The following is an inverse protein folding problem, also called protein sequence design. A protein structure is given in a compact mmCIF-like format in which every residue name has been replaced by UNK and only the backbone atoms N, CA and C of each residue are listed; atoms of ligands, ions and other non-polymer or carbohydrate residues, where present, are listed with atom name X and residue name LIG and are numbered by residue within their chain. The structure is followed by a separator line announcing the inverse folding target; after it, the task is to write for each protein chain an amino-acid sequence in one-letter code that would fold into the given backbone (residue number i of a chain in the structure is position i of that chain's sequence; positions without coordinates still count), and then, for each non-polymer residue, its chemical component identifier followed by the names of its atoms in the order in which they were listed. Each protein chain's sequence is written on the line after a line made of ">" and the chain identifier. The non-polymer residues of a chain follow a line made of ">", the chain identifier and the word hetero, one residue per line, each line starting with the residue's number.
data_IF_675068496270
#
_entry.id   IF_675068496270
#
_cell.length_a   1.000
_cell.length_b   1.000
_cell.length_c   1.000
_cell.angle_alpha   90.00
_cell.angle_beta   90.00
_cell.angle_gamma   90.00
#
_symmetry.space_group_name_H-M   'P 1'
#
loop_
_entity.id
_entity.type
_entity.pdbx_description
1 polymer ?
#
# COMPACT_ATOMS: atom_id res chain seq x y z
N UNK A 1 -2.93 -28.41 7.31
CA UNK A 1 -3.53 -27.82 6.48
C UNK A 1 -4.95 -26.46 6.68
N UNK A 2 -6.02 -27.49 6.91
CA UNK A 2 -6.77 -27.08 6.70
C UNK A 2 -7.47 -25.76 7.40
N UNK A 3 -7.53 -26.07 9.29
CA UNK A 3 -7.37 -25.63 10.09
C UNK A 3 -6.58 -23.77 10.23
N UNK A 4 -5.49 -23.84 9.66
CA UNK A 4 -4.40 -22.80 9.70
C UNK A 4 -4.77 -21.69 8.61
N UNK A 5 -5.41 -22.30 7.35
CA UNK A 5 -6.25 -22.04 6.50
C UNK A 5 -7.23 -21.03 7.12
N UNK A 6 -8.16 -21.61 8.00
CA UNK A 6 -9.48 -21.45 7.91
C UNK A 6 -9.12 -20.11 9.50
N UNK A 7 -7.87 -19.78 9.98
CA UNK A 7 -7.61 -19.30 10.80
C UNK A 7 -6.90 -17.83 10.39
N UNK A 8 -6.19 -18.36 9.37
CA UNK A 8 -5.49 -17.11 7.95
C UNK A 8 -6.21 -16.34 7.43
N UNK A 9 -7.86 -17.06 7.15
CA UNK A 9 -9.00 -16.08 6.06
C UNK A 9 -9.51 -15.21 7.53
N UNK A 10 -10.13 -15.98 8.70
CA UNK A 10 -10.56 -15.75 9.78
C UNK A 10 -9.82 -14.41 10.38
N UNK A 11 -8.61 -13.79 10.59
CA UNK A 11 -7.80 -13.27 11.33
C UNK A 11 -7.53 -12.20 9.82
N UNK A 12 -7.46 -12.29 8.89
CA UNK A 12 -6.81 -11.63 7.95
C UNK A 12 -8.09 -10.17 7.36
N UNK A 13 -9.30 -11.18 7.18
CA UNK A 13 -10.34 -10.93 6.48
C UNK A 13 -11.23 -9.99 7.51
N UNK A 14 -10.92 -10.21 8.88
CA UNK A 14 -12.19 -9.46 9.97
C UNK A 14 -11.75 -7.67 9.45
N UNK A 15 -12.87 -6.96 10.25
CA UNK A 15 -12.65 -5.37 9.96
C UNK A 15 -11.35 -5.03 11.05
N UNK A 16 -10.91 -4.14 10.24
CA UNK A 16 -9.44 -3.30 10.62
C UNK A 16 -9.89 -2.22 11.63
N UNK A 17 -10.77 -2.07 12.02
CA UNK A 17 -11.81 -0.96 13.62
C UNK A 17 -11.58 -2.14 14.58
N UNK A 18 -11.88 -3.38 14.37
CA UNK A 18 -11.81 -4.60 15.09
C UNK A 18 -10.76 -5.31 16.32
N UNK A 19 -10.49 -4.73 17.22
CA UNK A 19 -9.77 -5.24 17.93
C UNK A 19 -7.93 -5.02 17.76
N UNK A 20 -7.46 -4.28 18.32
CA UNK A 20 -5.75 -4.30 18.04
C UNK A 20 -5.18 -5.32 18.39
N UNK A 21 -4.64 -6.07 17.67
CA UNK A 21 -4.25 -7.50 18.10
C UNK A 21 -4.14 -8.64 16.76
N UNK A 22 -3.60 -10.08 17.36
CA UNK A 22 -3.68 -11.38 16.66
C UNK A 22 -4.96 -11.61 17.17
N UNK A 23 -5.95 -12.51 16.54
CA UNK A 23 -7.19 -13.14 16.52
C UNK A 23 -6.66 -14.46 17.35
N UNK A 24 -7.44 -14.85 18.00
CA UNK A 24 -6.57 -16.02 19.33
C UNK A 24 -5.35 -16.86 19.16
N UNK A 25 -4.42 -15.60 20.28
CA UNK A 25 -2.73 -15.87 19.89
C UNK A 25 -2.76 -17.18 20.36
N UNK A 26 -3.09 -17.89 21.59
CA UNK A 26 -2.95 -19.44 21.52
C UNK A 26 -2.94 -20.13 20.88
N UNK A 27 -4.30 -20.17 20.48
CA UNK A 27 -4.53 -21.42 18.98
C UNK A 27 -3.77 -20.90 17.91
N UNK A 28 -3.16 -19.90 17.57
CA UNK A 28 -1.91 -19.64 16.96
C UNK A 28 -0.86 -20.58 16.83
N UNK A 29 -0.24 -19.84 18.16
CA UNK A 29 0.45 -20.94 18.72
C UNK A 29 0.82 -22.44 18.71
N UNK A 30 -0.61 -23.02 19.18
CA UNK A 30 -0.41 -24.44 19.00
C UNK A 30 -0.46 -25.29 17.44
N UNK A 31 -1.43 -24.18 16.80
CA UNK A 31 -1.43 -24.54 15.27
C UNK A 31 -0.20 -24.36 14.54
N UNK A 32 0.60 -23.71 14.82
CA UNK A 32 1.89 -23.26 14.28
C UNK A 32 3.05 -24.09 15.34
N UNK A 33 2.78 -24.47 16.51
CA UNK A 33 3.85 -25.90 16.91
C UNK A 33 3.55 -26.92 15.93
N UNK A 34 2.25 -27.42 16.38
CA UNK A 34 1.58 -28.89 15.62
C UNK A 34 1.95 -28.71 13.90
N UNK A 35 2.38 -27.72 13.25
CA UNK A 35 2.46 -27.81 11.35
C UNK A 35 4.15 -27.91 11.54
N UNK A 36 4.87 -26.88 12.23
CA UNK A 36 6.28 -27.06 12.48
C UNK A 36 6.91 -28.18 12.83
N UNK A 37 6.13 -29.40 13.78
CA UNK A 37 6.63 -30.48 13.79
C UNK A 37 6.54 -31.32 13.10
N UNK A 38 5.43 -30.91 11.80
CA UNK A 38 5.02 -32.25 10.74
C UNK A 38 6.00 -31.10 9.85
N UNK A 39 7.14 -30.75 10.11
CA UNK A 39 8.48 -30.21 9.05
C UNK A 39 6.90 -29.74 7.31
N UNK A 40 5.73 -29.16 7.74
CA UNK A 40 5.15 -28.91 6.70
C UNK A 40 4.87 -27.47 6.38
N UNK A 41 6.22 -26.78 5.98
CA UNK A 41 6.55 -25.39 5.79
C UNK A 41 5.41 -24.62 4.74
N UNK A 42 4.50 -25.52 3.73
CA UNK A 42 4.01 -25.01 3.39
C UNK A 42 2.93 -24.00 3.36
N UNK A 43 2.39 -23.79 4.66
CA UNK A 43 1.87 -22.59 5.56
C UNK A 43 2.45 -21.38 5.38
N UNK A 44 3.07 -21.37 4.96
CA UNK A 44 4.00 -19.97 4.98
C UNK A 44 3.61 -19.63 3.56
N UNK A 45 3.43 -20.00 2.53
CA UNK A 45 3.15 -19.32 1.52
C UNK A 45 1.99 -19.68 1.51
N UNK A 46 1.29 -20.72 2.07
CA UNK A 46 -0.46 -20.17 1.95
C UNK A 46 -0.94 -18.80 2.73
N UNK A 47 -0.22 -18.95 3.98
CA UNK A 47 -0.67 -17.69 4.41
C UNK A 47 0.18 -15.87 3.74
N UNK A 48 1.06 -16.02 3.06
CA UNK A 48 1.17 -15.06 1.94
C UNK A 48 0.10 -14.87 1.14
N UNK A 49 -0.14 -15.88 0.78
CA UNK A 49 -1.62 -15.65 -0.80
C UNK A 49 -2.53 -15.47 0.21
N UNK A 50 -2.96 -15.95 1.39
CA UNK A 50 -4.17 -15.22 1.56
C UNK A 50 -3.99 -13.66 2.04
N UNK A 51 -3.10 -13.07 2.50
CA UNK A 51 -2.46 -12.22 2.77
C UNK A 51 -2.62 -11.06 1.58
N UNK A 52 -1.86 -11.70 0.44
CA UNK A 52 -2.28 -11.09 -0.60
C UNK A 52 -3.98 -11.11 -1.26
N UNK A 53 -4.58 -11.89 -1.13
CA UNK A 53 -5.76 -11.96 -1.30
C UNK A 53 -6.79 -10.75 -0.35
N UNK A 54 -6.31 -10.96 0.73
CA UNK A 54 -7.07 -10.26 1.95
C UNK A 54 -6.77 -8.61 1.59
N UNK A 55 -5.41 -7.64 0.88
CA UNK A 55 -5.25 -7.00 0.41
C UNK A 55 -6.45 -6.43 -0.96
N UNK A 56 -6.18 -7.75 -1.92
CA UNK A 56 -6.84 -7.55 -3.15
C UNK A 56 -8.51 -7.31 -2.58
N UNK A 57 -9.50 -7.68 -1.72
CA UNK A 57 -10.61 -7.51 -1.18
C UNK A 57 -10.81 -6.66 -0.44
N UNK A 58 -9.82 -6.00 0.53
CA UNK A 58 -9.75 -4.42 0.95
C UNK A 58 -10.07 -3.43 -0.12
N UNK A 59 -9.28 -3.20 -0.85
CA UNK A 59 -9.39 -2.59 -1.84
C UNK A 59 -10.05 -2.66 -3.00
N UNK A 60 -10.99 -3.79 -3.38
CA UNK A 60 -12.51 -4.11 -4.19
C UNK A 60 -13.08 -3.05 -2.92
N UNK A 61 -13.29 -3.39 -1.68
CA UNK A 61 -14.12 -2.89 -0.94
C UNK A 61 -14.40 -1.63 -1.00
N UNK A 62 -12.84 -0.98 -0.60
CA UNK A 62 -12.82 0.30 -0.37
C UNK A 62 -13.01 0.70 -1.46
N UNK A 63 -12.74 0.54 -2.78
CA UNK A 63 -13.80 1.11 -4.13
C UNK A 63 -14.54 0.81 -4.53
N UNK A 64 -15.60 -0.19 -4.37
CA UNK A 64 -16.95 -0.23 -3.88
C UNK A 64 -17.64 0.90 -3.47
N UNK A 65 -16.91 1.27 -1.75
CA UNK A 65 -17.43 2.17 -1.13
C UNK A 65 -17.65 3.31 -1.50
N UNK A 66 -16.29 3.98 -2.08
CA UNK A 66 -16.26 4.84 -2.67
C UNK A 66 -17.06 5.39 -3.98
N UNK A 67 -17.71 4.44 -4.84
CA UNK A 67 -18.10 4.43 -5.90
C UNK A 67 -19.86 4.88 -5.34
N UNK A 68 -20.36 3.66 -4.28
CA UNK A 68 -21.41 4.03 -3.50
C UNK A 68 -22.14 5.72 -2.93
N UNK A 69 -20.58 5.61 -2.08
CA UNK A 69 -20.41 7.23 -1.86
C UNK A 69 -20.77 8.31 -2.67
N UNK A 70 -20.29 8.56 -4.12
CA UNK A 70 -20.70 9.27 -4.93
C UNK A 70 -22.02 8.91 -5.57
N UNK A 71 -22.41 7.63 -6.21
CA UNK A 71 -23.84 7.46 -6.24
C UNK A 71 -24.80 7.80 -5.15
N UNK A 72 -24.96 7.71 -4.00
CA UNK A 72 -25.92 8.33 -3.36
C UNK A 72 -25.57 10.09 -3.34
N UNK A 73 -24.89 11.08 -3.67
CA UNK A 73 -25.32 11.98 -3.67
C UNK A 73 -25.40 12.57 -5.31
N UNK A 74 -25.92 11.73 -6.20
CA UNK A 74 -26.34 11.75 -7.57
C UNK A 74 -28.06 10.98 -7.52
N UNK A 75 -28.55 10.81 -6.28
CA UNK A 75 -29.67 10.35 -6.70
C UNK A 75 -30.85 11.15 -6.46
N UNK A 76 -30.75 12.45 -6.85
CA UNK A 76 -31.59 13.54 -7.23
C UNK A 76 -31.07 13.63 -8.36
N UNK A 77 -30.38 13.23 -9.28
CA UNK A 77 -30.49 13.81 -10.70
C UNK A 77 -29.77 13.00 -11.33
N UNK A 78 -30.38 12.07 -12.66
CA UNK A 78 -29.72 11.19 -13.13
C UNK A 78 -28.64 11.65 -14.25
N UNK A 79 -27.49 12.26 -13.83
CA UNK A 79 -26.26 12.52 -14.31
C UNK A 79 -24.94 11.69 -14.08
N UNK A 80 -24.79 10.86 -15.23
CA UNK A 80 -23.77 10.08 -15.37
C UNK A 80 -22.05 10.69 -14.45
N UNK A 81 -21.86 9.57 -13.62
CA UNK A 81 -21.12 9.49 -12.44
C UNK A 81 -19.98 10.57 -12.82
N UNK A 82 -19.43 11.46 -11.89
CA UNK A 82 -18.80 12.51 -12.44
C UNK A 82 -17.53 11.49 -12.57
N UNK A 83 -16.51 11.91 -13.42
CA UNK A 83 -14.87 11.12 -13.56
C UNK A 83 -14.36 11.84 -11.91
N UNK A 84 -14.08 10.76 -11.32
CA UNK A 84 -12.93 11.18 -10.13
C UNK A 84 -12.09 12.15 -9.82
N UNK A 85 -12.65 13.80 -9.32
CA UNK A 85 -12.05 14.67 -9.02
C UNK A 85 -10.60 14.46 -8.43
N UNK A 86 -9.65 15.14 -8.59
CA UNK A 86 -8.16 14.50 -8.19
C UNK A 86 -8.45 14.96 -6.05
N UNK A 87 -9.38 15.26 -5.83
CA UNK A 87 -9.64 15.15 -4.05
C UNK A 87 -10.26 14.17 -3.75
N UNK A 88 -11.17 13.42 -5.02
CA UNK A 88 -11.76 12.42 -4.57
C UNK A 88 -10.33 11.08 -5.00
N UNK A 89 -10.10 11.26 -5.79
CA UNK A 89 -8.78 10.07 -5.80
C UNK A 89 -7.47 10.55 -4.62
N UNK A 90 -7.08 11.83 -4.08
CA UNK A 90 -6.35 11.48 -3.24
C UNK A 90 -6.96 10.70 -1.82
N UNK A 91 -8.31 11.26 -1.79
CA UNK A 91 -8.98 10.45 -0.79
C UNK A 91 -8.58 8.94 -0.50
N UNK A 92 -9.41 8.52 -1.73
CA UNK A 92 -9.32 7.46 -2.21
C UNK A 92 -7.59 6.66 -1.62
N UNK A 93 -6.78 7.24 -2.29
CA UNK A 93 -5.54 6.69 -2.47
C UNK A 93 -4.91 6.95 -0.83
N UNK A 94 -5.66 7.51 0.09
CA UNK A 94 -5.26 8.08 1.63
C UNK A 94 -6.15 6.91 2.18
N UNK A 95 -6.77 6.44 2.18
CA UNK A 95 -7.57 5.54 2.41
C UNK A 95 -7.17 4.22 2.59
N UNK A 96 -7.14 4.00 1.38
CA UNK A 96 -6.23 2.83 0.68
C UNK A 96 -4.73 2.17 1.50
N UNK A 97 -4.43 3.71 1.52
CA UNK A 97 -2.38 3.53 2.23
C UNK A 97 -2.78 3.34 3.68
N UNK A 98 -3.69 3.63 4.23
CA UNK A 98 -3.73 3.55 5.73
C UNK A 98 -4.78 1.95 6.51
N UNK A 99 -5.35 1.43 5.26
CA UNK A 99 -6.41 0.37 5.13
C UNK A 99 -4.88 -1.06 5.29
N UNK A 100 -4.15 -0.37 4.01
CA UNK A 100 -3.27 -1.39 4.03
C UNK A 100 -1.81 -1.59 4.55
N UNK A 101 -1.88 -0.34 5.31
CA UNK A 101 -1.09 -0.29 6.15
C UNK A 101 -1.07 -0.87 7.69
N UNK A 102 -2.91 -0.79 7.84
CA UNK A 102 -3.18 -1.31 9.17
C UNK A 102 -3.03 -3.53 8.60
N UNK A 103 -3.52 -3.76 7.57
CA UNK A 103 -3.25 -5.72 7.01
C UNK A 103 -1.29 -5.47 7.22
N UNK A 104 -1.03 -4.80 6.57
CA UNK A 104 0.68 -4.99 7.52
C UNK A 104 1.18 -5.40 8.18
N UNK A 105 0.65 -4.71 9.27
CA UNK A 105 0.53 -4.45 10.73
C UNK A 105 0.13 -5.98 11.43
N UNK A 106 -0.95 -6.19 10.96
CA UNK A 106 -1.71 -7.30 10.86
C UNK A 106 -0.63 -8.88 10.70
N UNK A 107 -0.63 -8.73 9.33
CA UNK A 107 0.47 -9.88 9.53
C UNK A 107 1.92 -9.73 9.88
N UNK A 108 2.29 -8.31 10.04
CA UNK A 108 3.32 -8.75 10.71
C UNK A 108 3.34 -9.13 12.61
N UNK A 109 2.04 -9.14 13.09
CA UNK A 109 1.91 -9.47 14.06
C UNK A 109 1.73 -11.24 13.95
N UNK A 110 1.49 -11.35 13.48
CA UNK A 110 0.93 -13.32 12.98
C UNK A 110 2.59 -13.57 12.63
N UNK A 111 3.40 -13.12 11.80
CA UNK A 111 4.81 -13.34 11.32
C UNK A 111 5.67 -13.27 12.72
N UNK A 112 5.60 -12.44 14.04
CA UNK A 112 5.68 -11.90 15.17
C UNK A 112 5.94 -13.71 15.58
N UNK A 113 4.38 -14.43 15.82
CA UNK A 113 4.47 -15.28 16.54
C UNK A 113 4.92 -16.59 16.05
N UNK A 114 4.64 -16.48 14.76
CA UNK A 114 5.19 -17.37 13.80
C UNK A 114 6.86 -17.54 14.19
N UNK A 115 7.41 -16.52 14.02
CA UNK A 115 8.99 -16.80 14.42
C UNK A 115 9.36 -16.60 16.09
N UNK A 116 8.49 -16.07 17.12
CA UNK A 116 8.67 -16.88 18.04
C UNK A 116 8.24 -18.17 18.82
N UNK A 117 7.40 -19.17 18.06
CA UNK A 117 7.20 -20.26 18.14
C UNK A 117 7.97 -21.19 17.64
N UNK A 118 8.87 -21.04 16.66
CA UNK A 118 9.51 -21.38 15.73
C UNK A 118 10.96 -21.20 16.61
N UNK A 119 11.34 -20.11 17.36
CA UNK A 119 12.36 -20.27 17.84
C UNK A 119 12.22 -21.18 19.34
N UNK A 120 11.63 -20.70 20.09
CA UNK A 120 10.72 -21.84 21.05
C UNK A 120 11.20 -23.26 20.87
N UNK A 121 10.29 -23.62 19.94
CA UNK A 121 10.83 -25.41 19.43
C UNK A 121 11.70 -25.42 19.10
N UNK A 122 13.15 -24.58 18.60
CA UNK A 122 14.44 -24.88 18.28
C UNK A 122 15.38 -24.67 19.74
N UNK A 123 14.63 -24.34 20.75
CA UNK A 123 15.66 -24.19 21.81
C UNK A 123 15.54 -25.36 23.04
N UNK A 124 16.10 -24.87 24.25
CA UNK A 124 16.61 -25.99 25.37
C UNK A 124 15.30 -26.69 26.48
N UNK A 125 14.26 -25.85 25.81
CA UNK A 125 12.85 -26.47 26.36
C UNK A 125 12.10 -27.39 25.94
N UNK A 126 12.33 -28.89 26.48
CA UNK A 126 11.64 -30.10 26.70
C UNK A 126 11.45 -30.88 25.42
N UNK A 127 11.04 -29.91 24.13
CA UNK A 127 11.39 -30.76 23.06
C UNK A 127 11.92 -30.42 22.13
N UNK A 128 13.27 -30.54 21.62
CA UNK A 128 13.43 -30.37 20.12
C UNK A 128 13.13 -30.80 19.05
N UNK A 129 11.95 -30.59 18.11
CA UNK A 129 11.76 -31.05 16.92
C UNK A 129 11.81 -30.57 15.62
N UNK A 130 12.43 -29.08 16.17
CA UNK A 130 12.95 -28.65 14.53
C UNK A 130 14.31 -28.84 14.62
N UNK A 131 14.84 -29.15 13.22
CA UNK A 131 16.29 -29.01 13.52
C UNK A 131 17.00 -27.10 13.41
N UNK A 132 18.26 -26.99 13.49
CA UNK A 132 18.95 -25.45 13.28
C UNK A 132 18.96 -25.39 11.85
N UNK A 133 18.64 -26.07 10.75
CA UNK A 133 18.74 -26.10 9.48
C UNK A 133 17.21 -25.43 8.84
N UNK A 134 15.76 -26.58 9.51
CA UNK A 134 14.57 -25.88 9.57
C UNK A 134 14.47 -24.62 10.23
N UNK A 135 14.63 -24.13 11.19
CA UNK A 135 14.56 -22.93 11.75
C UNK A 135 15.07 -21.78 11.00
N UNK A 136 16.66 -21.73 10.39
CA UNK A 136 16.91 -21.13 9.53
C UNK A 136 16.05 -20.46 8.10
N UNK A 137 15.67 -22.17 7.83
CA UNK A 137 14.43 -21.62 6.50
C UNK A 137 12.99 -21.39 6.65
N UNK A 138 12.44 -21.47 7.75
CA UNK A 138 11.68 -21.14 8.58
C UNK A 138 11.62 -19.43 8.48
N UNK A 139 13.28 -18.65 8.86
CA UNK A 139 13.40 -17.72 9.33
C UNK A 139 13.44 -16.45 7.52
N UNK A 140 13.86 -17.63 6.61
CA UNK A 140 14.13 -17.02 5.57
C UNK A 140 12.61 -16.99 4.96
N UNK A 141 11.48 -17.64 5.08
CA UNK A 141 10.59 -17.79 4.48
C UNK A 141 9.88 -16.81 4.99
N UNK A 142 9.49 -16.32 6.06
CA UNK A 142 9.06 -15.69 7.18
C UNK A 142 9.38 -13.69 6.80
N UNK A 143 10.69 -13.56 6.45
CA UNK A 143 10.83 -12.80 5.95
C UNK A 143 10.84 -12.28 4.52
N UNK A 144 10.77 -13.22 3.65
CA UNK A 144 10.01 -13.07 2.43
C UNK A 144 8.62 -13.08 2.09
N UNK A 145 7.86 -13.39 3.32
CA UNK A 145 6.47 -13.15 3.55
C UNK A 145 6.33 -11.86 3.63
N UNK A 146 6.66 -11.11 4.89
CA UNK A 146 6.65 -9.85 5.01
C UNK A 146 6.80 -8.72 3.43
N UNK A 147 8.20 -9.15 3.14
CA UNK A 147 8.61 -9.14 1.83
C UNK A 147 7.64 -8.51 0.72
N UNK A 148 6.99 -9.78 -0.05
CA UNK A 148 6.62 -10.12 -0.67
C UNK A 148 4.63 -9.10 -0.55
N UNK A 149 4.46 -9.13 0.47
CA UNK A 149 3.37 -8.56 1.05
C UNK A 149 3.51 -6.72 1.15
N UNK A 150 4.51 -6.64 1.45
CA UNK A 150 4.85 -5.14 1.19
C UNK A 150 4.56 -4.71 -0.13
N UNK A 151 5.95 -5.40 -1.15
CA UNK A 151 5.85 -5.00 -2.03
C UNK A 151 4.92 -4.63 -3.17
N UNK A 152 4.04 -6.19 -2.69
CA UNK A 152 2.34 -6.29 -3.12
C UNK A 152 1.36 -4.56 -2.84
N UNK A 153 1.44 -4.76 -1.81
CA UNK A 153 0.61 -3.28 -1.47
C UNK A 153 1.22 -1.74 -1.92
N UNK A 154 2.78 -2.02 -2.36
CA UNK A 154 3.46 -0.69 -3.17
C UNK A 154 2.74 -0.74 -4.07
N UNK A 155 2.82 -2.01 -4.71
CA UNK A 155 2.20 -1.95 -6.51
C UNK A 155 0.86 -1.82 -6.53
N UNK A 156 0.35 -1.96 -5.37
CA UNK A 156 -1.65 -1.41 -5.74
C UNK A 156 -1.43 -0.29 -5.36
N UNK A 157 -0.50 0.05 -4.31
CA UNK A 157 -0.60 2.05 -4.79
C UNK A 157 0.07 2.84 -5.83
N UNK A 158 0.68 2.37 -6.31
CA UNK A 158 1.38 2.64 -7.68
C UNK A 158 0.38 3.04 -8.34
N UNK A 159 -0.33 1.30 -8.44
CA UNK A 159 -1.25 1.57 -10.15
C UNK A 159 -2.44 2.49 -9.21
N UNK A 160 -2.57 2.69 -8.06
CA UNK A 160 -3.46 3.97 -7.83
C UNK A 160 -2.99 4.98 -8.57
N UNK A 161 -1.53 5.68 -8.11
CA UNK A 161 -1.09 6.63 -8.55
C UNK A 161 -1.11 7.12 -10.19
N UNK A 162 -0.82 6.17 -10.73
CA UNK A 162 -0.72 6.11 -12.22
C UNK A 162 -1.99 5.99 -13.00
N UNK A 163 -3.32 5.96 -12.49
CA UNK A 163 -4.25 6.16 -13.19
C UNK A 163 -4.73 6.98 -13.54
N UNK A 164 -4.17 8.36 -12.78
CA UNK A 164 -4.84 9.65 -12.18
C UNK A 164 -3.43 10.51 -13.49
N UNK A 165 -2.56 10.12 -13.78
CA UNK A 165 -1.80 10.72 -14.73
C UNK A 165 -2.03 12.16 -15.69
N UNK A 166 -3.11 10.90 -16.52
CA UNK A 166 -4.05 11.55 -17.72
C UNK A 166 -5.12 12.07 -17.40
N UNK A 167 -6.18 11.97 -16.70
CA UNK A 167 -7.50 12.53 -16.78
C UNK A 167 -7.44 14.00 -16.16
N UNK A 168 -6.90 14.60 -15.18
CA UNK A 168 -7.18 15.65 -14.79
C UNK A 168 -6.04 16.66 -14.06
N UNK A 169 -5.88 17.74 -14.12
CA UNK A 169 -4.71 18.91 -13.69
C UNK A 169 -4.76 18.49 -11.97
N UNK A 170 -3.49 18.32 -11.28
CA UNK A 170 -3.29 18.56 -10.17
C UNK A 170 -2.80 19.86 -9.57
N UNK A 171 -3.02 20.21 -8.26
CA UNK A 171 -2.58 21.03 -7.64
C UNK A 171 -1.24 20.88 -7.62
N UNK A 172 -0.21 21.85 -7.40
CA UNK A 172 0.61 22.19 -5.75
C UNK A 172 0.43 21.85 -4.72
N UNK A 173 -0.83 21.99 -3.90
CA UNK A 173 -1.17 21.36 -2.75
C UNK A 173 -1.50 20.04 -2.95
N UNK A 174 -2.37 19.79 -3.80
CA UNK A 174 -2.54 17.90 -4.27
C UNK A 174 -1.10 16.85 -4.53
N UNK A 175 -0.27 17.76 -4.92
CA UNK A 175 1.08 17.01 -5.34
C UNK A 175 2.09 16.74 -3.89
N UNK A 176 1.81 18.23 -2.75
CA UNK A 176 2.62 17.80 -1.29
C UNK A 176 1.85 16.86 -0.62
N UNK A 177 0.45 16.93 -1.02
CA UNK A 177 -0.43 15.71 -0.13
C UNK A 177 -0.27 14.14 -0.53
N UNK A 178 -0.06 14.31 -2.16
CA UNK A 178 0.37 12.73 -2.36
C UNK A 178 1.67 12.87 -1.73
N UNK A 179 2.50 12.86 -1.76
CA UNK A 179 3.95 13.32 -1.01
C UNK A 179 3.69 12.58 0.06
N UNK A 180 3.07 13.17 0.83
CA UNK A 180 3.34 13.19 2.39
C UNK A 180 2.05 11.41 2.25
N UNK A 181 1.42 11.08 1.25
CA UNK A 181 0.87 9.86 1.89
C UNK A 181 1.53 8.84 1.51
N UNK A 182 2.23 8.77 -0.03
CA UNK A 182 3.82 8.00 -0.54
C UNK A 182 4.80 7.91 0.68
N UNK A 183 5.42 9.45 1.75
CA UNK A 183 6.28 9.23 2.66
C UNK A 183 5.65 8.13 3.84
N UNK A 184 4.36 8.48 4.28
CA UNK A 184 4.08 7.98 5.55
C UNK A 184 3.69 6.33 5.52
N UNK A 185 3.47 6.17 3.98
CA UNK A 185 2.65 4.51 3.51
C UNK A 185 4.57 3.79 3.57
N UNK A 186 5.66 4.55 2.58
CA UNK A 186 6.75 4.12 2.62
C UNK A 186 7.44 3.82 4.06
N UNK A 187 7.48 5.06 4.82
CA UNK A 187 7.85 4.94 6.51
C UNK A 187 7.37 3.46 7.45
N UNK A 188 6.21 3.68 7.28
CA UNK A 188 5.15 2.47 7.78
C UNK A 188 6.10 1.39 7.32
N UNK A 189 5.76 0.93 5.64
CA UNK A 189 6.17 -0.57 5.13
C UNK A 189 7.53 -1.16 5.52
N UNK A 190 9.10 0.20 5.68
CA UNK A 190 10.29 0.11 5.95
C UNK A 190 10.51 -0.08 7.41
N UNK A 191 9.41 0.34 8.04
CA UNK A 191 10.07 -0.03 9.81
C UNK A 191 9.10 -1.59 10.02
N UNK A 192 8.38 -2.33 8.60
CA UNK A 192 7.40 -3.32 8.86
C UNK A 192 8.73 -4.42 8.28
N UNK A 193 9.21 -4.25 7.11
CA UNK A 193 9.84 -5.19 7.04
C UNK A 193 11.49 -4.80 6.11
N UNK A 194 11.73 -3.96 6.96
CA UNK A 194 13.16 -3.72 6.73
C UNK A 194 13.65 -3.28 5.28
N UNK A 195 13.07 -3.06 4.86
CA UNK A 195 13.49 -2.90 2.98
C UNK A 195 12.43 -1.48 2.55
N UNK A 196 13.03 -0.96 1.31
CA UNK A 196 11.90 -0.15 0.99
C UNK A 196 11.87 -0.51 -0.63
N UNK A 197 10.23 -0.12 -0.47
CA UNK A 197 9.68 -0.79 -2.06
C UNK A 197 9.98 0.44 -3.11
N UNK A 198 10.18 0.18 -3.73
CA UNK A 198 10.20 1.30 -4.72
C UNK A 198 9.51 1.41 -5.78
N UNK A 199 8.23 0.95 -6.19
CA UNK A 199 7.24 1.21 -6.80
C UNK A 199 6.82 2.01 -6.60
N UNK A 200 5.74 2.71 -5.68
CA UNK A 200 5.37 4.08 -5.21
C UNK A 200 5.64 5.33 -5.14
N UNK A 201 7.45 4.99 -4.39
CA UNK A 201 8.33 6.09 -4.79
C UNK A 201 8.40 6.66 -6.17
N UNK A 202 8.12 5.65 -7.19
CA UNK A 202 8.58 5.71 -8.27
C UNK A 202 7.25 6.21 -9.06
N UNK A 203 6.44 5.84 -9.29
CA UNK A 203 4.93 6.22 -8.94
C UNK A 203 4.70 7.77 -9.13
N UNK A 204 4.66 8.21 -7.65
CA UNK A 204 4.75 9.58 -7.11
C UNK A 204 5.81 10.25 -7.99
N UNK A 205 7.19 10.17 -8.44
CA UNK A 205 8.23 10.78 -9.38
C UNK A 205 7.56 11.03 -10.54
N UNK A 206 7.27 10.44 -11.56
CA UNK A 206 6.60 10.02 -12.33
C UNK A 206 5.22 11.60 -12.41
N UNK A 207 4.26 11.43 -11.70
CA UNK A 207 3.19 12.00 -11.51
C UNK A 207 3.82 13.52 -11.27
N UNK A 208 4.75 13.74 -10.35
CA UNK A 208 5.18 15.20 -9.73
C UNK A 208 6.12 15.59 -10.91
N UNK A 209 7.00 14.83 -11.77
CA UNK A 209 7.49 15.59 -12.86
C UNK A 209 6.59 15.66 -14.08
N UNK A 210 5.32 15.14 -14.23
CA UNK A 210 3.93 15.46 -15.47
C UNK A 210 3.06 16.87 -14.48
N UNK A 211 3.26 16.93 -13.49
CA UNK A 211 2.92 17.89 -12.89
C UNK A 211 3.71 19.24 -13.04
N UNK A 212 4.80 19.18 -12.99
CA UNK A 212 5.87 20.27 -13.20
C UNK A 212 5.88 20.44 -14.87
N UNK A 213 6.08 19.45 -15.18
CA UNK A 213 6.49 20.06 -16.93
C UNK A 213 5.11 20.19 -17.66
N UNK A 214 3.37 20.52 -16.83
CA UNK A 214 2.32 20.78 -17.33
C UNK A 214 2.00 22.01 -16.73
N UNK A 215 2.91 22.38 -15.72
CA UNK A 215 2.93 24.03 -14.65
C UNK A 215 3.86 24.61 -15.38
N UNK A 216 4.79 24.00 -15.71
CA UNK A 216 5.90 25.14 -16.40
C UNK A 216 5.22 25.26 -18.45
N UNK A 217 5.03 24.18 -18.66
CA UNK A 217 4.33 24.57 -19.94
C UNK A 217 3.13 25.31 -20.33
N UNK A 218 2.37 25.46 -19.30
CA UNK A 218 1.50 26.36 -18.98
C UNK A 218 1.83 28.00 -19.06
N UNK A 219 2.96 28.36 -18.02
CA UNK A 219 3.37 29.48 -17.84
C UNK A 219 4.13 29.98 -19.36
N UNK A 220 4.65 29.10 -19.55
CA UNK A 220 5.50 29.82 -20.82
C UNK A 220 4.42 30.10 -22.30
N UNK A 221 3.67 29.31 -22.01
CA UNK A 221 2.61 29.40 -23.43
C UNK A 221 1.72 30.80 -22.92
N UNK A 222 1.29 31.18 -21.56
CA UNK A 222 0.98 32.13 -20.86
C UNK A 222 1.92 33.45 -21.63
N UNK A 223 3.15 33.04 -21.05
CA UNK A 223 4.07 34.31 -21.09
C UNK A 223 4.17 34.59 -22.95
N UNK A 224 4.56 33.60 -23.99
CA UNK A 224 4.10 34.21 -25.57
C UNK A 224 3.32 34.66 -25.54
N UNK A 225 1.69 34.39 -25.12
CA UNK A 225 0.28 35.30 -25.34
C UNK A 225 0.86 36.57 -25.28
N UNK A 226 1.11 36.72 -24.15
CA UNK A 226 1.22 38.20 -23.18
C UNK A 226 2.35 38.85 -24.32
N UNK A 227 4.04 38.14 -24.95
CA UNK A 227 4.51 39.11 -25.21
C UNK A 227 4.19 39.21 -26.96
N UNK A 228 3.21 38.18 -27.41
CA UNK A 228 2.84 38.48 -28.78
C UNK A 228 1.56 39.39 -28.71
N UNK A 229 0.92 39.42 -27.91
CA UNK A 229 0.08 40.92 -27.61
C UNK A 229 0.59 42.28 -27.31
N UNK A 230 1.93 42.17 -26.87
CA UNK A 230 2.34 43.39 -26.70
C UNK A 230 2.78 44.07 -27.26
N UNK A 231 2.50 45.43 -27.65
CA UNK A 231 2.99 46.33 -28.83
C UNK A 231 4.48 46.81 -27.81
N UNK A 232 5.71 46.26 -29.25
CA UNK A 232 7.10 46.82 -28.71
C UNK A 232 7.34 48.25 -29.26
N UNK A 233 7.84 48.63 -28.56
CA UNK A 233 8.32 50.04 -28.79
C UNK A 233 10.06 49.76 -29.25
N UNK A 234 10.44 50.26 -30.04
CA UNK A 234 11.95 50.61 -30.18
C UNK A 234 12.25 51.26 -29.50
N UNK A 235 13.48 50.68 -28.59
CA UNK A 235 14.13 51.37 -27.41
C UNK A 235 15.09 52.51 -27.81
N UNK A 236 15.07 53.71 -27.41
CA UNK A 236 16.03 54.48 -27.90
C UNK A 236 17.36 54.30 -26.71
N UNK A 237 18.51 53.82 -27.75
CA UNK A 237 19.59 53.48 -27.30
C UNK A 237 20.68 54.40 -27.45
N UNK A 238 21.07 55.00 -26.48
CA UNK A 238 22.02 56.39 -26.94
C UNK A 238 23.23 55.70 -27.52
N UNK A 239 23.37 56.31 -28.32
CA UNK A 239 24.64 56.34 -29.30
C UNK A 239 26.41 56.35 -28.02
N UNK A 240 26.94 55.51 -27.93
CA UNK A 240 28.40 56.03 -27.42
C UNK A 240 28.84 57.03 -27.92
#
# INVERSE_FOLDING_TARGET
>A
STEFERYAAGDLHRPLDASEGILERERLVSLVAGLLRQNHLQFLETYKQEAVTAAQALLKQLMIEQLADVEDCLTGSGEVTPPMDAAHWLRVLRLASEALGKLIQRVRAVHDVIKHTAASSSGLETEKFLSLEDHARVEVKLKDLLVSVCDYCHERLASLVSTQSDKQTITASQVAELSSIVENFTELSERICCRQSPALKAAFKIQAGNYVHKFHLQRKNKLTLLLDAARWKVADVTPE
#
